data_IF_343851328997
#
_entry.id   IF_343851328997
#
_cell.length_a   1.000
_cell.length_b   1.000
_cell.length_c   1.000
_cell.angle_alpha   90.00
_cell.angle_beta   90.00
_cell.angle_gamma   90.00
#
_symmetry.space_group_name_H-M   'P 1'
#
loop_
_entity.id
_entity.type
_entity.pdbx_description
1 polymer ?
#
# COMPACT_ATOMS: atom_id res chain seq x y z
N UNK A 1 3.36 -19.29 -1.34
CA UNK A 1 4.55 -19.04 -2.32
C UNK A 1 3.86 -18.28 -3.22
N UNK A 2 4.41 -17.30 -4.00
CA UNK A 2 3.33 -16.46 -5.27
C UNK A 2 3.65 -17.29 -6.13
N UNK A 3 2.66 -18.32 -6.73
CA UNK A 3 2.62 -18.76 -7.46
C UNK A 3 3.02 -18.44 -8.95
N UNK A 4 2.82 -16.61 -9.12
CA UNK A 4 2.88 -16.49 -10.25
C UNK A 4 3.68 -14.89 -10.05
N UNK A 5 5.24 -15.22 -9.77
CA UNK A 5 6.14 -13.95 -9.73
C UNK A 5 5.92 -13.14 -11.14
N UNK A 6 5.38 -11.90 -10.98
CA UNK A 6 5.70 -10.95 -12.01
C UNK A 6 6.34 -9.87 -11.45
N UNK A 7 7.76 -9.90 -12.87
CA UNK A 7 8.89 -8.70 -11.88
C UNK A 7 8.14 -7.48 -12.20
N UNK A 8 8.63 -6.87 -11.16
CA UNK A 8 8.78 -5.20 -11.09
C UNK A 8 9.50 -3.92 -11.35
N UNK A 9 9.52 -3.55 -12.58
CA UNK A 9 10.83 -2.68 -12.68
C UNK A 9 10.09 -0.87 -12.23
N UNK A 10 11.19 -0.19 -11.33
CA UNK A 10 10.60 0.96 -11.30
C UNK A 10 10.74 2.12 -12.29
N UNK A 11 9.91 2.63 -12.38
CA UNK A 11 9.96 4.14 -13.51
C UNK A 11 9.99 5.05 -12.97
N UNK A 12 10.57 6.80 -13.62
CA UNK A 12 10.13 7.88 -12.97
C UNK A 12 8.54 8.29 -13.42
N UNK A 13 7.88 9.50 -13.27
CA UNK A 13 6.70 9.53 -13.45
C UNK A 13 6.66 10.26 -14.48
N UNK A 14 7.53 10.83 -14.84
CA UNK A 14 7.59 12.02 -16.27
C UNK A 14 7.54 10.51 -17.67
N UNK A 15 7.94 8.84 -17.16
CA UNK A 15 7.25 7.98 -18.42
C UNK A 15 5.82 7.56 -17.94
N UNK A 16 5.29 8.09 -17.22
CA UNK A 16 3.73 7.69 -17.19
C UNK A 16 2.88 8.94 -16.32
N UNK A 17 2.63 9.95 -18.04
CA UNK A 17 2.00 11.22 -17.56
C UNK A 17 0.76 10.77 -17.00
N UNK A 18 0.03 11.65 -16.28
CA UNK A 18 -1.24 11.67 -15.62
C UNK A 18 -1.44 13.14 -15.85
N UNK A 19 -3.25 13.24 -16.05
CA UNK A 19 -3.81 14.59 -16.22
C UNK A 19 -3.31 15.34 -14.90
N UNK A 20 -3.72 15.05 -13.48
CA UNK A 20 -3.24 15.37 -12.01
C UNK A 20 -2.01 15.46 -12.17
N UNK A 21 -1.03 16.19 -11.66
CA UNK A 21 -0.30 16.54 -11.08
C UNK A 21 0.04 15.40 -9.82
N UNK A 22 0.84 14.78 -9.54
CA UNK A 22 1.24 14.03 -8.58
C UNK A 22 2.38 14.56 -7.66
N UNK A 23 2.14 14.89 -6.43
CA UNK A 23 3.34 15.46 -5.41
C UNK A 23 4.24 14.76 -5.33
N UNK A 24 5.79 14.85 -5.70
CA UNK A 24 7.08 14.00 -5.45
C UNK A 24 7.23 13.46 -3.74
N UNK A 25 6.67 13.74 -2.99
CA UNK A 25 6.21 13.55 -1.41
C UNK A 25 5.19 13.98 -0.64
N UNK A 26 4.30 13.30 -0.18
CA UNK A 26 3.26 13.16 0.09
C UNK A 26 3.03 12.28 1.46
N UNK A 27 3.88 12.31 2.51
CA UNK A 27 4.20 11.54 3.10
C UNK A 27 3.65 12.48 4.83
N UNK A 28 2.71 11.71 5.12
CA UNK A 28 1.67 12.57 6.60
C UNK A 28 2.53 12.37 7.66
N UNK A 29 2.33 13.59 8.85
CA UNK A 29 2.21 13.54 9.54
C UNK A 29 1.44 13.11 10.47
N UNK A 30 1.09 12.09 10.90
CA UNK A 30 -0.06 11.34 12.05
C UNK A 30 0.41 11.54 13.28
N UNK A 31 0.62 12.63 13.84
CA UNK A 31 1.04 12.79 15.56
C UNK A 31 -0.19 12.94 16.24
N UNK A 32 -1.23 13.82 15.91
CA UNK A 32 -2.02 14.25 15.97
C UNK A 32 -3.54 13.13 16.10
N UNK A 33 -3.06 12.62 15.10
CA UNK A 33 -4.26 10.99 14.57
C UNK A 33 -3.61 10.05 15.90
N UNK A 34 -2.91 9.76 15.61
CA UNK A 34 -2.26 9.13 17.21
C UNK A 34 -2.71 9.02 18.08
N UNK A 35 -2.28 10.31 19.02
CA UNK A 35 -3.07 10.91 19.94
C UNK A 35 -4.30 10.44 20.11
N UNK A 36 -5.05 10.46 19.64
CA UNK A 36 -6.59 10.21 19.35
C UNK A 36 -7.28 9.11 19.46
N UNK A 37 -6.21 8.39 18.52
CA UNK A 37 -6.96 7.09 18.22
C UNK A 37 -5.86 5.87 18.57
N UNK A 38 -4.55 6.29 18.68
CA UNK A 38 -4.01 5.31 19.34
C UNK A 38 -2.66 5.10 18.60
N UNK A 39 -1.87 4.10 18.08
CA UNK A 39 -0.95 3.79 17.03
C UNK A 39 -0.80 3.31 16.08
N UNK A 40 -0.40 3.25 15.13
CA UNK A 40 -1.20 2.70 13.79
C UNK A 40 -0.34 1.21 13.32
N UNK A 41 0.05 0.08 13.28
CA UNK A 41 0.84 -0.57 12.67
C UNK A 41 1.62 0.19 11.25
N UNK A 42 2.33 -0.82 11.45
CA UNK A 42 3.75 -0.61 10.11
C UNK A 42 2.64 -1.03 8.68
N UNK A 43 3.07 -0.09 7.87
CA UNK A 43 1.80 -0.34 6.42
C UNK A 43 2.37 -2.09 5.69
N UNK A 44 3.24 -2.23 6.03
CA UNK A 44 3.38 -3.82 5.83
C UNK A 44 2.35 -4.84 6.63
N UNK A 45 2.31 -4.59 7.61
CA UNK A 45 1.73 -5.25 8.86
C UNK A 45 0.26 -5.48 8.32
N UNK A 46 -0.62 -3.79 7.72
CA UNK A 46 -1.56 -3.27 7.49
C UNK A 46 -2.13 -4.06 6.14
N UNK A 47 -0.67 -4.52 4.88
CA UNK A 47 -0.82 -4.99 3.99
C UNK A 47 -1.30 -6.77 4.03
N UNK A 48 -0.60 -7.01 5.13
CA UNK A 48 -0.90 -8.25 5.25
C UNK A 48 -2.36 -8.70 5.22
N UNK A 49 -2.38 -7.96 6.70
CA UNK A 49 -4.11 -8.19 7.15
C UNK A 49 -4.78 -8.24 5.99
N UNK A 50 -4.69 -7.27 5.23
CA UNK A 50 -5.91 -6.44 4.01
C UNK A 50 -5.81 -7.63 2.80
N UNK A 51 -4.47 -8.42 2.93
CA UNK A 51 -4.39 -9.40 1.40
C UNK A 51 -4.84 -10.92 2.22
N UNK A 52 -5.20 -10.74 3.62
CA UNK A 52 -5.58 -12.12 3.93
C UNK A 52 -6.59 -12.08 4.15
N UNK A 53 -7.32 -11.13 4.33
CA UNK A 53 -8.92 -10.82 4.44
C UNK A 53 -9.62 -10.98 2.88
N UNK A 54 -9.00 -10.42 1.59
CA UNK A 54 -8.98 -10.58 0.29
C UNK A 54 -9.26 -12.00 0.18
N UNK A 55 -7.91 -12.76 0.72
CA UNK A 55 -8.34 -13.87 0.44
C UNK A 55 -9.23 -14.79 0.74
N UNK A 56 -9.71 -14.67 1.47
CA UNK A 56 -10.55 -15.63 2.00
C UNK A 56 -11.81 -14.97 2.01
N UNK A 57 -12.32 -14.07 1.56
CA UNK A 57 -13.23 -13.56 0.71
C UNK A 57 -13.50 -14.25 -0.59
N UNK A 58 -12.54 -13.99 -1.28
CA UNK A 58 -12.20 -14.55 -2.75
C UNK A 58 -12.56 -15.99 -3.08
N UNK A 59 -11.85 -17.19 -2.00
CA UNK A 59 -11.90 -18.33 -1.69
C UNK A 59 -10.04 -18.36 -2.25
N UNK A 60 -9.16 -17.55 -3.11
CA UNK A 60 -8.08 -17.57 -3.46
C UNK A 60 -7.32 -17.87 -2.20
N UNK A 61 -5.96 -18.85 -2.21
CA UNK A 61 -5.12 -18.89 -1.33
C UNK A 61 -4.15 -17.40 -1.67
N UNK A 62 -3.78 -16.73 -0.62
CA UNK A 62 -2.71 -15.93 -0.62
C UNK A 62 -1.89 -16.66 -0.26
#
# INVERSE_FOLDING_TARGET
>A
MIENLKPISPIPTESYPTAAPRPRYSILDLNETRKIFGPVPHWKEDLTLCLKEIAEISGKKV
#
